data_IF_375735953213
#
_entry.id   IF_375735953213
#
_cell.length_a   1.000
_cell.length_b   1.000
_cell.length_c   1.000
_cell.angle_alpha   90.00
_cell.angle_beta   90.00
_cell.angle_gamma   90.00
#
_symmetry.space_group_name_H-M   'P 1'
#
loop_
_entity.id
_entity.type
_entity.pdbx_description
1 polymer ?
2 non-polymer ?
3 non-polymer ?
4 non-polymer ?
5 non-polymer ?
6 non-polymer ?
7 water ?
#
# COMPACT_ATOMS: atom_id res chain seq x y z
N UNK A 3 24.63 -14.87 -3.61
CA UNK A 3 24.14 -13.87 -4.56
C UNK A 3 22.61 -13.82 -4.52
N UNK A 5 18.89 -13.96 -5.25
CA UNK A 5 18.16 -14.77 -6.20
C UNK A 5 17.03 -13.99 -6.84
N UNK A 6 16.98 -14.06 -8.16
CA UNK A 6 15.86 -13.55 -8.94
C UNK A 6 15.03 -14.72 -9.45
N UNK A 7 13.84 -14.83 -8.91
CA UNK A 7 13.10 -16.07 -9.02
C UNK A 7 11.80 -15.75 -9.72
N UNK A 8 11.52 -16.47 -10.81
CA UNK A 8 10.26 -16.29 -11.53
C UNK A 8 9.28 -17.44 -11.34
N UNK A 9 9.74 -18.53 -10.73
CA UNK A 9 8.91 -19.71 -10.53
C UNK A 9 8.39 -19.91 -9.11
N UNK A 10 7.11 -20.21 -8.98
CA UNK A 10 6.54 -20.52 -7.69
C UNK A 10 7.28 -21.69 -7.04
N UNK A 11 7.52 -22.73 -7.83
CA UNK A 11 8.17 -23.92 -7.31
C UNK A 11 9.53 -23.56 -6.71
N UNK A 12 10.29 -22.72 -7.39
CA UNK A 12 11.62 -22.42 -6.87
C UNK A 12 11.61 -21.50 -5.66
N UNK A 13 10.66 -20.59 -5.64
CA UNK A 13 10.47 -19.72 -4.47
C UNK A 13 10.15 -20.57 -3.24
N UNK A 14 9.26 -21.54 -3.41
CA UNK A 14 8.88 -22.47 -2.33
C UNK A 14 10.09 -23.21 -1.80
N UNK A 15 10.92 -23.71 -2.71
CA UNK A 15 12.12 -24.44 -2.33
C UNK A 15 13.06 -23.59 -1.48
N UNK A 16 13.26 -22.34 -1.90
CA UNK A 16 14.22 -21.48 -1.22
C UNK A 16 13.78 -21.17 0.18
N UNK A 17 12.49 -20.86 0.30
CA UNK A 17 11.88 -20.56 1.60
C UNK A 17 11.89 -21.78 2.50
N UNK A 18 11.62 -22.95 1.92
CA UNK A 18 11.64 -24.18 2.71
C UNK A 18 13.03 -24.44 3.26
N UNK A 19 14.05 -24.20 2.44
CA UNK A 19 15.43 -24.37 2.89
C UNK A 19 15.78 -23.37 4.00
N UNK A 20 15.42 -22.09 3.84
CA UNK A 20 15.67 -21.10 4.90
C UNK A 20 15.00 -21.54 6.23
N UNK A 21 13.77 -22.02 6.14
CA UNK A 21 13.04 -22.49 7.32
C UNK A 21 13.74 -23.70 7.97
N UNK A 22 14.39 -24.52 7.15
CA UNK A 22 15.12 -25.67 7.67
C UNK A 22 16.23 -25.20 8.61
N UNK A 23 16.60 -23.93 8.49
CA UNK A 23 17.67 -23.38 9.29
C UNK A 23 17.13 -22.40 10.32
N UNK A 24 15.84 -22.52 10.58
CA UNK A 24 15.14 -21.66 11.54
C UNK A 24 15.38 -20.16 11.34
N UNK A 25 15.45 -19.72 10.08
CA UNK A 25 15.65 -18.30 9.78
C UNK A 25 14.30 -17.60 9.67
N UNK A 26 14.21 -16.38 10.21
CA UNK A 26 12.99 -15.60 10.04
C UNK A 26 12.95 -14.92 8.68
N UNK A 27 11.75 -14.67 8.20
CA UNK A 27 11.54 -14.13 6.86
C UNK A 27 10.76 -12.82 6.91
N UNK A 28 11.33 -11.78 6.33
CA UNK A 28 10.63 -10.51 6.17
C UNK A 28 10.21 -10.36 4.71
N UNK A 29 8.98 -9.91 4.49
CA UNK A 29 8.39 -9.87 3.15
C UNK A 29 7.82 -8.52 2.83
N UNK A 30 8.18 -8.01 1.65
CA UNK A 30 7.72 -6.70 1.17
C UNK A 30 7.04 -6.91 -0.17
N UNK A 31 5.70 -7.01 -0.17
CA UNK A 31 4.99 -7.13 -1.45
C UNK A 31 4.93 -5.79 -2.18
N UNK A 32 5.23 -5.77 -3.47
CA UNK A 32 5.23 -4.52 -4.26
C UNK A 32 4.74 -4.76 -5.68
N UNK A 34 6.48 -3.13 -8.09
CA UNK A 34 7.67 -2.74 -8.84
C UNK A 34 7.77 -1.24 -9.11
N UNK A 35 8.67 -0.86 -10.02
CA UNK A 35 9.09 0.54 -10.20
C UNK A 35 9.38 1.16 -8.84
N UNK A 36 10.38 0.59 -8.18
CA UNK A 36 10.59 0.82 -6.75
C UNK A 36 11.15 2.21 -6.43
N UNK A 37 10.83 2.69 -5.24
CA UNK A 37 11.27 4.02 -4.78
C UNK A 37 11.62 3.99 -3.29
N UNK A 38 11.94 5.15 -2.70
CA UNK A 38 12.43 5.17 -1.34
C UNK A 38 11.42 4.65 -0.31
N UNK A 39 10.13 4.71 -0.66
CA UNK A 39 9.08 4.14 0.18
C UNK A 39 9.31 2.66 0.32
N UNK A 40 9.58 2.01 -0.81
CA UNK A 40 9.83 0.59 -0.79
C UNK A 40 11.12 0.28 -0.04
N UNK A 41 12.14 1.08 -0.27
CA UNK A 41 13.44 0.87 0.37
C UNK A 41 13.28 0.96 1.89
N UNK A 42 12.37 1.83 2.34
CA UNK A 42 12.09 1.92 3.77
C UNK A 42 11.49 0.64 4.35
N UNK A 43 10.59 -0.01 3.61
CA UNK A 43 10.02 -1.28 4.01
C UNK A 43 11.11 -2.33 4.08
N UNK A 44 11.99 -2.33 3.09
CA UNK A 44 13.09 -3.27 3.09
C UNK A 44 13.99 -3.07 4.31
N UNK A 45 14.33 -1.83 4.63
CA UNK A 45 15.11 -1.54 5.83
C UNK A 45 14.46 -2.12 7.10
N UNK A 46 13.14 -2.02 7.21
CA UNK A 46 12.47 -2.58 8.37
C UNK A 46 12.55 -4.09 8.33
N UNK A 47 12.45 -4.66 7.13
CA UNK A 47 12.40 -6.10 7.00
C UNK A 47 13.75 -6.72 7.36
N UNK A 48 14.82 -5.93 7.25
CA UNK A 48 16.17 -6.41 7.57
C UNK A 48 16.33 -6.74 9.06
N UNK A 49 15.29 -6.48 9.86
CA UNK A 49 15.26 -7.00 11.23
C UNK A 49 15.14 -8.52 11.19
N UNK A 50 14.68 -9.07 10.05
CA UNK A 50 14.53 -10.51 9.87
C UNK A 50 15.80 -11.12 9.25
N UNK A 51 15.95 -12.43 9.37
CA UNK A 51 17.13 -13.10 8.85
C UNK A 51 17.21 -13.02 7.32
N UNK A 52 16.09 -13.22 6.65
CA UNK A 52 16.06 -13.15 5.19
C UNK A 52 14.93 -12.22 4.72
N UNK A 53 15.21 -11.41 3.68
CA UNK A 53 14.25 -10.47 3.11
C UNK A 53 13.83 -10.82 1.69
N UNK A 54 12.52 -10.91 1.48
CA UNK A 54 11.94 -11.17 0.16
C UNK A 54 11.17 -9.94 -0.34
N UNK A 55 11.42 -9.53 -1.57
CA UNK A 55 10.59 -8.55 -2.23
C UNK A 55 9.88 -9.22 -3.38
N UNK A 56 8.55 -9.15 -3.40
CA UNK A 56 7.84 -9.58 -4.61
C UNK A 56 7.54 -8.37 -5.50
N UNK A 57 7.59 -8.60 -6.81
CA UNK A 57 7.24 -7.58 -7.78
C UNK A 57 6.21 -8.22 -8.70
N UNK A 58 4.98 -7.73 -8.68
CA UNK A 58 3.91 -8.29 -9.51
C UNK A 58 2.82 -7.25 -9.66
N UNK A 59 2.62 -6.77 -10.89
CA UNK A 59 1.56 -5.82 -11.16
C UNK A 59 0.33 -6.72 -11.27
N UNK A 60 -0.37 -6.87 -10.16
CA UNK A 60 -1.41 -7.88 -10.05
C UNK A 60 -2.65 -7.45 -10.81
N UNK A 61 -2.98 -8.10 -11.94
CA UNK A 61 -4.12 -7.63 -12.73
C UNK A 61 -5.42 -7.68 -11.96
N UNK A 63 -6.20 -6.59 -9.11
CA UNK A 63 -6.54 -5.43 -8.29
C UNK A 63 -6.68 -4.14 -9.09
N UNK A 64 -6.70 -4.24 -10.43
CA UNK A 64 -6.98 -3.09 -11.28
C UNK A 64 -8.34 -3.27 -11.96
N UNK A 65 -9.09 -2.18 -12.12
CA UNK A 65 -10.29 -2.24 -12.94
C UNK A 65 -10.03 -1.74 -14.35
N UNK A 66 -11.01 -1.96 -15.24
CA UNK A 66 -10.95 -1.60 -16.67
C UNK A 66 -10.66 -0.12 -16.89
N UNK A 67 -11.14 0.75 -15.99
CA UNK A 67 -10.99 2.18 -16.13
C UNK A 67 -9.70 2.72 -15.54
N UNK A 68 -8.90 1.85 -14.95
CA UNK A 68 -7.71 2.26 -14.25
C UNK A 68 -6.45 2.06 -15.09
N UNK A 69 -5.29 2.03 -14.45
CA UNK A 69 -4.02 2.24 -15.16
C UNK A 69 -3.12 1.02 -15.30
N UNK A 70 -3.70 -0.17 -15.38
CA UNK A 70 -2.89 -1.40 -15.51
C UNK A 70 -1.91 -1.37 -16.68
N UNK A 71 -2.36 -0.95 -17.85
CA UNK A 71 -1.48 -0.99 -19.03
C UNK A 71 -0.31 0.02 -18.95
N UNK A 72 -0.55 1.19 -18.35
CA UNK A 72 0.47 2.23 -18.27
C UNK A 72 1.32 2.13 -17.01
N UNK A 73 0.93 1.25 -16.08
CA UNK A 73 1.65 1.19 -14.78
C UNK A 73 3.13 1.12 -15.06
N UNK A 74 3.92 1.97 -14.38
CA UNK A 74 5.37 2.03 -14.66
C UNK A 74 6.02 0.68 -14.43
N UNK A 75 6.88 0.26 -15.35
CA UNK A 75 7.56 -1.02 -15.24
C UNK A 75 8.99 -0.89 -15.70
N UNK A 76 9.93 -1.32 -14.86
CA UNK A 76 11.36 -1.25 -15.18
C UNK A 76 12.06 -2.25 -14.27
N UNK A 77 12.07 -3.51 -14.69
CA UNK A 77 12.51 -4.58 -13.83
C UNK A 77 14.02 -4.51 -13.56
N UNK A 78 14.78 -3.98 -14.51
CA UNK A 78 16.21 -3.80 -14.30
C UNK A 78 16.51 -2.77 -13.20
N UNK A 79 15.79 -1.66 -13.24
CA UNK A 79 15.86 -0.66 -12.16
C UNK A 79 15.56 -1.33 -10.81
N UNK A 80 14.48 -2.13 -10.76
CA UNK A 80 14.06 -2.73 -9.49
C UNK A 80 15.12 -3.74 -9.00
N UNK A 81 15.64 -4.57 -9.90
CA UNK A 81 16.58 -5.60 -9.46
C UNK A 81 17.81 -4.95 -8.85
N UNK A 82 18.28 -3.88 -9.48
CA UNK A 82 19.45 -3.14 -9.02
C UNK A 82 19.22 -2.55 -7.62
N UNK A 84 17.04 -3.62 -5.40
CA UNK A 84 16.97 -4.69 -4.42
C UNK A 84 18.35 -5.20 -4.08
N UNK A 85 19.16 -5.37 -5.14
CA UNK A 85 20.53 -5.85 -5.03
C UNK A 85 21.32 -4.93 -4.10
N UNK A 86 21.22 -3.64 -4.34
CA UNK A 86 22.03 -2.67 -3.61
C UNK A 86 21.58 -2.50 -2.16
N UNK A 87 20.40 -3.01 -1.83
CA UNK A 87 19.81 -2.76 -0.51
C UNK A 87 19.65 -4.01 0.32
N UNK A 88 20.32 -5.07 -0.13
CA UNK A 88 20.45 -6.26 0.66
C UNK A 88 19.26 -7.19 0.66
N UNK A 89 18.47 -7.14 -0.40
CA UNK A 89 17.38 -8.10 -0.56
C UNK A 89 17.96 -9.47 -0.91
N UNK A 90 17.43 -10.53 -0.29
CA UNK A 90 17.88 -11.90 -0.54
C UNK A 90 17.22 -12.57 -1.75
N UNK A 92 14.33 -11.66 -4.98
CA UNK A 92 13.30 -10.92 -5.69
C UNK A 92 12.46 -11.95 -6.43
N UNK A 93 11.21 -12.04 -6.04
CA UNK A 93 10.26 -12.97 -6.61
C UNK A 93 9.40 -12.21 -7.61
N UNK A 94 9.57 -12.53 -8.88
CA UNK A 94 8.85 -11.85 -9.96
C UNK A 94 8.08 -12.88 -10.78
N UNK A 95 6.94 -13.37 -10.27
CA UNK A 95 6.14 -14.31 -11.05
C UNK A 95 5.41 -13.55 -12.14
N UNK A 96 4.98 -14.23 -13.19
CA UNK A 96 4.08 -13.58 -14.13
C UNK A 96 2.64 -14.10 -13.94
N UNK A 97 1.69 -13.51 -14.65
CA UNK A 97 0.30 -13.85 -14.33
C UNK A 97 0.00 -15.29 -14.67
N UNK A 98 0.73 -15.86 -15.64
CA UNK A 98 0.56 -17.28 -15.98
C UNK A 98 1.07 -18.29 -14.92
N UNK A 99 2.00 -17.86 -14.05
CA UNK A 99 2.44 -18.69 -12.92
C UNK A 99 1.44 -18.58 -11.76
N UNK A 101 -1.80 -17.24 -11.87
CA UNK A 101 -3.20 -17.53 -12.20
C UNK A 101 -3.26 -18.49 -13.38
N UNK A 102 -3.35 -19.78 -13.06
CA UNK A 102 -3.42 -20.83 -14.08
C UNK A 102 -4.76 -20.77 -14.82
N UNK A 103 -4.88 -21.53 -15.91
CA UNK A 103 -6.06 -21.41 -16.76
C UNK A 103 -7.38 -21.69 -16.05
N UNK A 104 -7.36 -22.56 -15.05
CA UNK A 104 -8.59 -22.90 -14.34
C UNK A 104 -8.80 -22.07 -13.04
N UNK A 105 -8.05 -20.98 -12.90
CA UNK A 105 -8.10 -20.23 -11.64
C UNK A 105 -9.48 -19.63 -11.44
N UNK A 106 -10.08 -19.78 -10.25
CA UNK A 106 -11.43 -19.23 -10.00
C UNK A 106 -11.73 -18.91 -8.53
N UNK A 107 -10.76 -19.11 -7.66
CA UNK A 107 -10.96 -18.86 -6.21
C UNK A 107 -10.65 -17.41 -5.86
N UNK A 108 -11.21 -16.90 -4.76
CA UNK A 108 -10.88 -15.58 -4.29
C UNK A 108 -11.07 -15.48 -2.78
N UNK A 109 -10.51 -14.41 -2.22
CA UNK A 109 -10.68 -14.06 -0.82
C UNK A 109 -11.24 -12.65 -0.81
N UNK A 110 -12.24 -12.40 0.01
CA UNK A 110 -12.85 -11.07 0.08
C UNK A 110 -13.42 -10.92 1.51
N UNK A 112 -16.60 -8.70 4.16
CA UNK A 112 -17.89 -8.00 4.19
C UNK A 112 -17.88 -6.71 5.00
N UNK A 113 -16.72 -6.36 5.57
CA UNK A 113 -16.53 -5.05 6.22
C UNK A 113 -15.22 -4.43 5.77
N UNK A 114 -15.02 -3.17 6.15
CA UNK A 114 -13.79 -2.40 5.86
C UNK A 114 -13.58 -1.99 4.41
N UNK A 115 -13.69 -2.95 3.48
CA UNK A 115 -13.40 -2.71 2.08
C UNK A 115 -14.45 -1.90 1.35
N UNK A 116 -15.62 -1.67 1.97
CA UNK A 116 -16.68 -0.91 1.28
C UNK A 116 -16.53 0.62 1.42
N UNK A 117 -15.51 1.07 2.16
CA UNK A 117 -15.34 2.49 2.44
C UNK A 117 -14.17 3.05 1.63
N UNK A 118 -13.99 4.36 1.71
CA UNK A 118 -12.84 5.01 1.09
C UNK A 118 -12.58 4.52 -0.36
N UNK A 119 -11.36 4.13 -0.68
CA UNK A 119 -11.04 3.72 -2.06
C UNK A 119 -11.84 2.49 -2.45
N UNK A 120 -12.22 1.69 -1.47
CA UNK A 120 -12.92 0.46 -1.77
C UNK A 120 -14.22 0.74 -2.50
N UNK A 121 -14.88 1.82 -2.12
CA UNK A 121 -16.15 2.21 -2.71
C UNK A 121 -15.96 2.74 -4.14
N UNK A 122 -14.77 3.28 -4.40
CA UNK A 122 -14.43 3.88 -5.70
C UNK A 122 -13.80 2.86 -6.65
N UNK A 123 -13.37 1.73 -6.10
CA UNK A 123 -12.61 0.75 -6.88
C UNK A 123 -13.19 -0.65 -6.71
N UNK A 124 -14.33 -0.91 -7.34
CA UNK A 124 -14.92 -2.24 -7.19
C UNK A 124 -13.96 -3.36 -7.61
N UNK A 125 -13.87 -4.41 -6.79
CA UNK A 125 -13.00 -5.55 -7.08
C UNK A 125 -11.54 -5.39 -6.60
N UNK A 126 -11.14 -4.17 -6.24
CA UNK A 126 -9.77 -3.89 -5.88
C UNK A 126 -9.27 -4.69 -4.68
N UNK A 127 -10.01 -4.65 -3.57
CA UNK A 127 -9.55 -5.33 -2.38
C UNK A 127 -9.65 -6.86 -2.49
N UNK A 128 -10.59 -7.35 -3.29
CA UNK A 128 -10.63 -8.77 -3.52
C UNK A 128 -9.32 -9.19 -4.22
N UNK A 129 -8.86 -8.35 -5.15
CA UNK A 129 -7.63 -8.61 -5.88
C UNK A 129 -6.44 -8.60 -4.93
N UNK A 130 -6.43 -7.63 -4.03
CA UNK A 130 -5.38 -7.54 -3.02
C UNK A 130 -5.40 -8.74 -2.05
N UNK A 131 -6.56 -9.03 -1.47
CA UNK A 131 -6.69 -10.15 -0.54
C UNK A 131 -6.31 -11.47 -1.20
N UNK A 132 -6.78 -11.67 -2.42
CA UNK A 132 -6.53 -12.94 -3.09
C UNK A 132 -5.03 -13.11 -3.42
N UNK A 133 -4.41 -12.09 -3.99
CA UNK A 133 -3.00 -12.22 -4.38
C UNK A 133 -2.10 -12.32 -3.15
N UNK A 134 -2.43 -11.61 -2.07
CA UNK A 134 -1.62 -11.72 -0.87
C UNK A 134 -1.80 -13.04 -0.14
N UNK A 135 -3.00 -13.61 -0.13
CA UNK A 135 -3.15 -14.97 0.41
C UNK A 135 -2.18 -15.92 -0.33
N UNK A 136 -2.14 -15.78 -1.65
CA UNK A 136 -1.26 -16.62 -2.47
C UNK A 136 0.23 -16.40 -2.14
N UNK A 137 0.66 -15.15 -2.13
CA UNK A 137 2.02 -14.84 -1.75
C UNK A 137 2.36 -15.33 -0.34
N UNK A 138 1.46 -15.14 0.61
CA UNK A 138 1.72 -15.58 1.99
C UNK A 138 1.88 -17.09 2.05
N UNK A 139 1.04 -17.82 1.32
CA UNK A 139 1.16 -19.27 1.24
C UNK A 139 2.42 -19.74 0.52
N UNK A 140 2.81 -19.03 -0.54
CA UNK A 140 4.03 -19.36 -1.28
C UNK A 140 5.31 -19.12 -0.45
N UNK A 141 5.34 -17.99 0.24
CA UNK A 141 6.60 -17.43 0.78
C UNK A 141 6.73 -17.64 2.27
N UNK A 142 5.62 -17.95 2.93
CA UNK A 142 5.63 -18.26 4.36
C UNK A 142 6.40 -17.25 5.23
N UNK A 143 6.09 -15.96 5.08
CA UNK A 143 6.86 -14.91 5.77
C UNK A 143 6.50 -14.82 7.25
N UNK A 144 7.35 -14.20 8.05
CA UNK A 144 7.01 -14.02 9.45
C UNK A 144 6.45 -12.65 9.71
N UNK A 145 7.05 -11.67 9.07
CA UNK A 145 6.53 -10.32 9.15
C UNK A 145 6.41 -9.76 7.74
N UNK A 146 5.29 -9.10 7.48
CA UNK A 146 5.01 -8.53 6.15
C UNK A 146 4.97 -7.03 6.34
N UNK A 147 5.80 -6.32 5.59
CA UNK A 147 5.93 -4.89 5.76
C UNK A 147 5.13 -4.12 4.71
N UNK A 149 3.25 -0.15 3.64
CA UNK A 149 3.27 1.30 3.84
C UNK A 149 1.92 1.86 4.30
N UNK A 150 1.96 2.69 5.33
CA UNK A 150 0.77 3.44 5.80
C UNK A 150 0.11 4.26 4.71
N UNK A 151 0.86 4.59 3.65
CA UNK A 151 0.31 5.36 2.53
C UNK A 151 -0.95 4.72 2.00
N UNK A 152 -0.94 3.38 1.92
CA UNK A 152 -2.14 2.64 1.57
C UNK A 152 -2.82 2.18 2.86
N UNK A 153 -3.38 3.12 3.62
CA UNK A 153 -3.74 2.83 5.02
C UNK A 153 -4.87 1.82 5.07
N UNK A 154 -5.89 2.03 4.23
CA UNK A 154 -7.00 1.10 4.17
C UNK A 154 -6.50 -0.30 3.83
N UNK A 155 -5.62 -0.39 2.84
CA UNK A 155 -5.08 -1.70 2.49
C UNK A 155 -4.42 -2.39 3.67
N UNK A 156 -3.67 -1.64 4.47
CA UNK A 156 -3.05 -2.23 5.66
C UNK A 156 -4.12 -2.79 6.59
N UNK A 157 -5.18 -2.02 6.82
CA UNK A 157 -6.19 -2.47 7.77
C UNK A 157 -6.94 -3.69 7.22
N UNK A 158 -7.23 -3.66 5.92
CA UNK A 158 -7.91 -4.78 5.27
C UNK A 158 -7.07 -6.05 5.42
N UNK A 159 -5.78 -5.95 5.09
CA UNK A 159 -4.92 -7.14 5.11
C UNK A 159 -4.69 -7.65 6.53
N UNK A 160 -4.49 -6.74 7.48
CA UNK A 160 -4.44 -7.11 8.90
C UNK A 160 -5.68 -7.91 9.32
N UNK A 161 -6.86 -7.46 8.88
CA UNK A 161 -8.12 -8.11 9.26
C UNK A 161 -8.23 -9.49 8.61
N UNK A 163 -5.72 -11.38 7.82
CA UNK A 163 -4.73 -12.21 8.51
C UNK A 163 -5.32 -12.72 9.83
N UNK A 164 -5.97 -11.83 10.56
CA UNK A 164 -6.64 -12.19 11.80
C UNK A 164 -7.70 -13.26 11.51
N UNK A 165 -8.62 -12.91 10.62
CA UNK A 165 -9.82 -13.73 10.34
C UNK A 165 -9.48 -15.13 9.80
N UNK A 166 -8.43 -15.21 8.99
CA UNK A 166 -8.02 -16.48 8.33
C UNK A 166 -6.86 -17.16 9.07
N UNK A 167 -6.46 -16.60 10.22
CA UNK A 167 -5.44 -17.25 11.06
C UNK A 167 -4.09 -17.41 10.41
N UNK A 168 -3.70 -16.46 9.57
CA UNK A 168 -2.37 -16.52 9.02
C UNK A 168 -1.39 -16.30 10.16
N UNK A 169 -0.36 -17.15 10.20
CA UNK A 169 0.63 -17.17 11.27
C UNK A 169 1.75 -16.17 10.94
N UNK A 170 1.40 -14.90 10.91
CA UNK A 170 2.35 -13.84 10.55
C UNK A 170 1.81 -12.55 11.05
N UNK A 171 2.65 -11.52 11.02
CA UNK A 171 2.27 -10.19 11.48
C UNK A 171 2.38 -9.20 10.34
N UNK A 172 1.48 -8.22 10.32
CA UNK A 172 1.54 -7.16 9.33
C UNK A 172 2.11 -5.96 10.06
N UNK A 173 3.19 -5.40 9.54
CA UNK A 173 3.81 -4.25 10.18
C UNK A 173 3.67 -3.03 9.27
N UNK A 174 2.97 -2.02 9.78
CA UNK A 174 2.67 -0.80 9.03
C UNK A 174 3.81 0.20 9.25
N UNK A 175 4.34 0.74 8.16
CA UNK A 175 5.48 1.63 8.23
C UNK A 175 5.07 3.03 7.75
N UNK A 176 5.75 4.07 8.28
CA UNK A 176 5.28 5.43 7.98
C UNK A 176 5.45 5.84 6.52
N UNK A 177 4.72 6.89 6.14
CA UNK A 177 4.80 7.42 4.79
C UNK A 177 6.14 8.08 4.51
N UNK A 178 6.83 7.64 3.47
CA UNK A 178 8.07 8.29 3.02
C UNK A 178 7.65 9.32 1.97
N UNK A 179 8.24 10.52 2.04
CA UNK A 179 7.87 11.60 1.12
C UNK A 179 9.03 12.14 0.32
N UNK A 180 8.71 12.66 -0.85
CA UNK A 180 9.62 13.44 -1.66
C UNK A 180 10.04 14.67 -0.84
N UNK A 181 11.12 15.33 -1.27
CA UNK A 181 11.65 16.50 -0.59
C UNK A 181 10.60 17.61 -0.45
N UNK A 182 9.68 17.68 -1.42
CA UNK A 182 8.66 18.72 -1.46
C UNK A 182 7.35 18.31 -0.73
N UNK A 183 7.34 17.11 -0.13
CA UNK A 183 6.24 16.66 0.71
C UNK A 183 5.32 15.62 0.07
N UNK A 184 5.35 15.50 -1.25
CA UNK A 184 4.46 14.56 -1.96
C UNK A 184 4.74 13.14 -1.50
N UNK A 185 3.69 12.37 -1.16
CA UNK A 185 3.93 11.01 -0.68
C UNK A 185 4.57 10.21 -1.83
N UNK A 186 5.62 9.45 -1.55
CA UNK A 186 6.22 8.58 -2.57
C UNK A 186 5.19 7.58 -3.14
N UNK A 187 5.19 7.47 -4.47
CA UNK A 187 4.35 6.52 -5.18
C UNK A 187 4.94 6.35 -6.56
N UNK A 188 4.89 5.13 -7.08
CA UNK A 188 5.32 4.93 -8.46
C UNK A 188 4.51 5.76 -9.47
N UNK A 189 3.25 6.06 -9.15
CA UNK A 189 2.38 6.83 -10.03
C UNK A 189 2.81 8.31 -10.13
N UNK A 190 3.71 8.73 -9.23
CA UNK A 190 4.21 10.13 -9.33
C UNK A 190 4.87 10.38 -10.67
N UNK A 191 5.39 9.31 -11.27
CA UNK A 191 6.11 9.45 -12.54
C UNK A 191 5.20 9.95 -13.67
N UNK A 192 3.89 9.78 -13.51
CA UNK A 192 2.91 10.26 -14.50
C UNK A 192 2.77 11.79 -14.54
N UNK A 193 3.14 12.48 -13.46
CA UNK A 193 2.77 13.88 -13.32
C UNK A 193 3.63 14.79 -14.21
N UNK A 194 2.97 15.71 -14.89
CA UNK A 194 3.63 16.82 -15.62
C UNK A 194 4.20 17.80 -14.60
N UNK A 195 5.06 18.70 -15.05
CA UNK A 195 5.62 19.72 -14.16
C UNK A 195 4.52 20.47 -13.44
N UNK A 196 3.48 20.85 -14.18
CA UNK A 196 2.39 21.62 -13.58
C UNK A 196 1.51 20.78 -12.65
N UNK A 197 1.28 19.53 -13.03
CA UNK A 197 0.55 18.62 -12.17
C UNK A 197 1.34 18.34 -10.90
N UNK A 198 2.66 18.19 -11.04
CA UNK A 198 3.48 17.94 -9.86
C UNK A 198 3.36 19.10 -8.85
N UNK A 199 3.41 20.32 -9.38
CA UNK A 199 3.24 21.51 -8.53
C UNK A 199 1.88 21.53 -7.84
N UNK A 200 0.81 21.28 -8.62
CA UNK A 200 -0.54 21.19 -8.05
C UNK A 200 -0.66 20.11 -6.95
N UNK A 201 -0.04 18.97 -7.18
CA UNK A 201 -0.19 17.80 -6.29
C UNK A 201 0.29 18.07 -4.85
N UNK A 202 1.13 19.08 -4.65
CA UNK A 202 1.62 19.40 -3.31
C UNK A 202 0.51 19.83 -2.35
N UNK A 203 -0.61 20.33 -2.88
CA UNK A 203 -1.75 20.68 -2.05
C UNK A 203 -2.32 19.48 -1.29
N UNK A 204 -2.11 18.28 -1.82
CA UNK A 204 -2.58 17.09 -1.11
C UNK A 204 -1.82 16.89 0.23
N UNK A 205 -0.49 16.79 0.17
CA UNK A 205 0.30 16.71 1.39
C UNK A 205 0.11 17.96 2.28
N UNK A 206 0.03 19.15 1.68
CA UNK A 206 -0.26 20.35 2.48
C UNK A 206 -1.53 20.21 3.30
N UNK A 207 -2.59 19.66 2.70
CA UNK A 207 -3.85 19.51 3.39
C UNK A 207 -3.72 18.47 4.51
N UNK A 208 -2.88 17.47 4.28
CA UNK A 208 -2.58 16.45 5.30
C UNK A 208 -1.79 17.03 6.48
N UNK A 209 -0.74 17.81 6.18
CA UNK A 209 0.05 18.41 7.25
C UNK A 209 -0.80 19.34 8.11
N UNK A 210 -1.69 20.08 7.46
CA UNK A 210 -2.50 21.03 8.19
C UNK A 210 -3.51 20.30 9.04
N UNK A 211 -4.17 19.29 8.48
CA UNK A 211 -5.19 18.56 9.24
C UNK A 211 -4.53 17.92 10.45
N UNK A 212 -3.33 17.34 10.26
CA UNK A 212 -2.70 16.67 11.39
C UNK A 212 -2.34 17.69 12.50
N UNK A 213 -1.86 18.86 12.10
CA UNK A 213 -1.56 19.92 13.07
C UNK A 213 -2.81 20.36 13.84
N UNK A 214 -3.94 20.49 13.13
CA UNK A 214 -5.20 20.84 13.78
C UNK A 214 -5.65 19.79 14.79
N UNK A 215 -5.55 18.52 14.40
CA UNK A 215 -5.88 17.43 15.29
C UNK A 215 -4.98 17.44 16.51
N UNK A 216 -3.67 17.48 16.31
CA UNK A 216 -2.76 17.49 17.44
C UNK A 216 -2.85 18.74 18.30
N UNK A 217 -3.45 19.81 17.76
CA UNK A 217 -3.73 21.02 18.55
C UNK A 217 -5.07 20.95 19.29
N UNK A 218 -5.74 19.81 19.17
CA UNK A 218 -6.90 19.50 19.97
C UNK A 218 -8.22 19.75 19.28
N UNK A 219 -8.22 19.91 17.97
CA UNK A 219 -9.45 20.08 17.20
C UNK A 219 -10.18 18.76 17.03
N UNK A 220 -11.44 18.69 17.48
CA UNK A 220 -12.17 17.43 17.48
C UNK A 220 -13.24 17.36 16.40
N UNK A 221 -13.66 18.51 15.89
CA UNK A 221 -14.75 18.58 14.93
C UNK A 221 -14.23 18.26 13.53
N UNK A 222 -14.60 17.10 12.99
CA UNK A 222 -14.03 16.67 11.71
C UNK A 222 -14.53 17.51 10.54
N UNK A 223 -15.74 18.04 10.66
CA UNK A 223 -16.25 18.86 9.57
C UNK A 223 -15.42 20.13 9.45
N UNK A 224 -14.93 20.67 10.57
CA UNK A 224 -14.05 21.84 10.55
C UNK A 224 -12.75 21.49 9.87
N UNK A 225 -12.20 20.34 10.24
CA UNK A 225 -10.93 19.91 9.67
C UNK A 225 -11.06 19.65 8.17
N UNK A 226 -12.06 18.87 7.77
CA UNK A 226 -12.29 18.63 6.34
C UNK A 226 -12.42 19.93 5.52
N UNK A 227 -13.15 20.92 6.05
CA UNK A 227 -13.31 22.16 5.31
C UNK A 227 -11.96 22.83 5.13
N UNK A 228 -11.13 22.78 6.15
CA UNK A 228 -9.82 23.40 6.05
C UNK A 228 -8.97 22.74 4.94
N UNK A 230 -10.22 20.99 2.38
CA UNK A 230 -10.92 21.32 1.13
C UNK A 230 -10.51 22.71 0.61
N UNK A 231 -10.42 23.69 1.50
CA UNK A 231 -10.01 25.04 1.09
C UNK A 231 -8.62 25.06 0.44
N UNK A 232 -7.66 24.34 1.02
CA UNK A 232 -6.34 24.18 0.39
C UNK A 232 -6.40 23.52 -0.98
N UNK A 233 -7.15 22.43 -1.08
CA UNK A 233 -7.21 21.65 -2.31
C UNK A 233 -7.98 22.37 -3.43
N UNK A 234 -8.99 23.13 -3.06
CA UNK A 234 -9.77 23.84 -4.08
C UNK A 234 -9.04 25.02 -4.73
N UNK A 235 -7.89 25.41 -4.18
CA UNK A 235 -7.05 26.42 -4.82
C UNK A 235 -6.33 25.89 -6.06
N UNK A 236 -6.31 24.56 -6.24
CA UNK A 236 -5.57 24.00 -7.37
C UNK A 236 -6.53 23.50 -8.44
N UNK A 237 -6.59 24.21 -9.57
CA UNK A 237 -7.52 23.88 -10.64
C UNK A 237 -7.30 22.46 -11.17
N UNK A 238 -6.06 21.99 -11.13
CA UNK A 238 -5.69 20.69 -11.70
C UNK A 238 -6.15 19.50 -10.85
N UNK A 239 -6.64 19.82 -9.65
CA UNK A 239 -7.08 18.81 -8.68
C UNK A 239 -8.59 18.61 -8.67
N UNK A 240 -9.01 17.36 -8.84
CA UNK A 240 -10.39 16.97 -8.70
C UNK A 240 -10.45 16.04 -7.50
N UNK A 241 -11.10 16.48 -6.43
CA UNK A 241 -11.19 15.65 -5.22
C UNK A 241 -12.03 14.40 -5.45
N UNK A 242 -11.52 13.24 -5.04
CA UNK A 242 -12.31 12.01 -5.08
C UNK A 242 -13.01 11.84 -3.74
N UNK A 243 -12.22 11.82 -2.66
CA UNK A 243 -12.79 11.94 -1.31
C UNK A 243 -11.83 12.64 -0.35
N UNK A 244 -12.42 13.23 0.69
CA UNK A 244 -11.67 13.65 1.87
C UNK A 244 -12.51 13.17 3.02
N UNK A 245 -11.95 12.27 3.83
CA UNK A 245 -12.70 11.65 4.92
C UNK A 245 -11.83 11.46 6.16
N UNK A 246 -12.39 11.76 7.32
CA UNK A 246 -11.75 11.40 8.59
C UNK A 246 -12.55 10.25 9.17
N UNK A 247 -11.87 9.13 9.42
CA UNK A 247 -12.53 7.89 9.75
C UNK A 247 -11.83 7.23 10.91
N UNK A 248 -12.53 6.31 11.56
CA UNK A 248 -11.94 5.49 12.60
C UNK A 248 -10.91 4.56 11.97
N UNK A 249 -9.71 4.49 12.55
CA UNK A 249 -8.64 3.72 11.88
C UNK A 249 -8.92 2.23 11.89
N UNK A 250 -9.73 1.79 12.84
CA UNK A 250 -9.99 0.36 12.91
C UNK A 250 -11.17 -0.09 12.06
N UNK A 251 -12.18 0.76 11.92
CA UNK A 251 -13.39 0.36 11.21
C UNK A 251 -13.58 1.00 9.83
N UNK A 253 -15.10 3.67 9.46
CA UNK A 253 -16.37 4.43 9.54
C UNK A 253 -16.11 5.91 9.75
N UNK A 254 -16.88 6.77 9.07
CA UNK A 254 -16.68 8.22 9.19
C UNK A 254 -16.86 8.58 10.65
N UNK A 255 -16.09 9.54 11.13
CA UNK A 255 -16.35 10.04 12.47
C UNK A 255 -16.65 11.54 12.47
N UNK A 256 -17.63 11.93 13.29
CA UNK A 256 -18.04 13.33 13.44
C UNK A 256 -17.23 14.06 14.50
N UNK A 257 -16.94 13.38 15.59
CA UNK A 257 -16.12 13.98 16.63
C UNK A 257 -15.00 13.05 17.07
N UNK A 258 -13.77 13.53 16.99
CA UNK A 258 -12.60 12.71 17.28
C UNK A 258 -12.47 12.41 18.77
N UNK A 259 -12.37 11.12 19.08
CA UNK A 259 -12.03 10.73 20.45
C UNK A 259 -10.59 10.17 20.58
N UNK A 260 -10.39 8.86 20.45
CA UNK A 260 -9.05 8.31 20.65
C UNK A 260 -8.16 8.32 19.40
N UNK A 261 -8.76 8.30 18.21
CA UNK A 261 -7.97 8.09 17.00
C UNK A 261 -8.61 8.73 15.77
N UNK A 262 -7.83 8.95 14.73
CA UNK A 262 -8.41 9.33 13.46
C UNK A 262 -7.46 9.01 12.32
N UNK A 263 -8.02 8.51 11.22
CA UNK A 263 -7.28 8.39 9.96
C UNK A 263 -7.90 9.46 9.08
N UNK A 264 -7.13 10.49 8.73
CA UNK A 264 -7.61 11.51 7.81
C UNK A 264 -7.08 11.16 6.43
N UNK A 265 -7.96 10.84 5.48
CA UNK A 265 -7.51 10.29 4.21
C UNK A 265 -8.02 11.10 3.02
N UNK A 266 -7.19 11.25 2.01
CA UNK A 266 -7.54 12.06 0.84
C UNK A 266 -7.27 11.22 -0.39
N UNK A 267 -8.16 11.28 -1.38
CA UNK A 267 -7.87 10.73 -2.71
C UNK A 267 -8.27 11.81 -3.70
N UNK A 268 -7.42 12.08 -4.69
CA UNK A 268 -7.70 13.18 -5.63
C UNK A 268 -7.04 12.87 -6.94
N UNK A 269 -7.64 13.33 -8.02
CA UNK A 269 -7.03 13.22 -9.32
C UNK A 269 -6.27 14.52 -9.55
N UNK A 270 -5.05 14.38 -10.04
CA UNK A 270 -4.25 15.53 -10.45
C UNK A 270 -4.07 15.30 -11.94
N UNK A 271 -4.81 16.03 -12.74
CA UNK A 271 -4.94 15.62 -14.13
C UNK A 271 -5.60 14.26 -14.09
N UNK A 272 -5.09 13.30 -14.84
CA UNK A 272 -5.72 11.99 -14.89
C UNK A 272 -5.20 11.05 -13.81
N UNK A 273 -4.17 11.46 -13.10
CA UNK A 273 -3.49 10.54 -12.14
C UNK A 273 -4.19 10.54 -10.79
N UNK A 274 -4.49 9.35 -10.26
CA UNK A 274 -5.15 9.29 -8.96
C UNK A 274 -4.12 9.11 -7.86
N UNK A 275 -4.07 10.10 -6.95
CA UNK A 275 -3.10 10.08 -5.84
C UNK A 275 -3.83 9.98 -4.49
N UNK A 276 -3.17 9.36 -3.50
CA UNK A 276 -3.74 9.27 -2.14
C UNK A 276 -2.71 9.67 -1.09
N UNK A 277 -3.20 10.06 0.09
CA UNK A 277 -2.32 10.43 1.17
C UNK A 277 -3.16 10.41 2.43
N UNK A 278 -2.52 10.38 3.59
CA UNK A 278 -3.31 10.39 4.83
C UNK A 278 -2.41 10.76 5.97
N UNK A 279 -3.05 11.00 7.11
CA UNK A 279 -2.31 11.04 8.36
C UNK A 279 -3.10 10.16 9.34
N UNK A 280 -2.42 9.69 10.37
CA UNK A 280 -2.99 8.77 11.35
C UNK A 280 -2.56 9.23 12.74
N UNK A 281 -3.55 9.44 13.62
CA UNK A 281 -3.26 9.78 15.00
C UNK A 281 -3.98 8.76 15.88
N UNK A 282 -3.25 8.17 16.82
CA UNK A 282 -3.81 7.15 17.70
C UNK A 282 -3.54 7.52 19.16
N UNK A 283 -4.29 6.91 20.08
CA UNK A 283 -4.08 7.14 21.50
C UNK A 283 -4.37 8.53 22.06
N UNK A 284 -5.28 9.26 21.45
CA UNK A 284 -5.67 10.58 21.95
C UNK A 284 -6.53 10.48 23.22
N UNK A 285 -6.44 11.48 24.08
CA UNK A 285 -7.19 11.48 25.33
C UNK A 285 -8.58 12.10 25.21
#
# INVERSE_FOLDING_TARGET
SNAXQVITSVKEAKQIVKDWKSHQLSIGYVPTXGFLHDGHLSLVKHAKTQDKVIVSIFVNPXQFGPNEDFSSYPRDLERDIKXCQDNGVDXVFIPDATQXYLKNFSTYVDXNTITDKLCGAKRPGHFRGVCTVLTKFFNILNPDIVYXGQKDAQQCVVVRHXVDDLNFDLKIQICPIIREEDGLAKSSRNVYLSKEERKASLAISQSIFLAEKLVREGEKNTSKIIQAXKDILEKEKLIKIDYIELVDFNTXENIENITDNVLGAVAAFVGKTRLIDNFLVQGLK
#
